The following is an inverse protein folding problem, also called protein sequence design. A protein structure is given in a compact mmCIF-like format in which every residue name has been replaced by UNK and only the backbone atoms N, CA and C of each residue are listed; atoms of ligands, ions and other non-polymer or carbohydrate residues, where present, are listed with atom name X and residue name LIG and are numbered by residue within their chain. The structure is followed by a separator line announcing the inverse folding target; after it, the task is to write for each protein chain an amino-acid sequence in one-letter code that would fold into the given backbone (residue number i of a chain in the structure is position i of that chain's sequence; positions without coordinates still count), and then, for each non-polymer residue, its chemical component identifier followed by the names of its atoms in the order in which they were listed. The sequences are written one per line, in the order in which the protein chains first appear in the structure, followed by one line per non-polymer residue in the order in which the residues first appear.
data_IF_817843864461
#
_entry.id   IF_817843864461
#
_cell.length_a   1.000
_cell.length_b   1.000
_cell.length_c   1.000
_cell.angle_alpha   90.00
_cell.angle_beta   90.00
_cell.angle_gamma   90.00
#
_symmetry.space_group_name_H-M   'P 1'
#
loop_
_entity.id
_entity.type
_entity.pdbx_description
1 polymer ?
#
# COMPACT_ATOMS: atom_id res chain seq x y z
N UNK A 1 15.35 12.71 -7.66
CA UNK A 1 14.51 11.43 -7.77
C UNK A 1 15.03 10.97 -6.20
N UNK A 2 13.60 10.56 -5.45
CA UNK A 2 14.15 9.14 -4.81
C UNK A 2 14.55 7.84 -5.01
N UNK A 3 15.22 7.37 -4.72
CA UNK A 3 15.70 5.82 -5.22
C UNK A 3 14.62 4.68 -5.17
N UNK A 4 14.22 4.28 -6.45
CA UNK A 4 13.13 3.32 -6.41
C UNK A 4 13.48 2.25 -4.75
N UNK A 5 12.23 2.34 -4.06
CA UNK A 5 12.50 0.58 -3.44
C UNK A 5 12.27 -0.08 -3.95
N UNK A 6 14.11 -0.65 -4.57
CA UNK A 6 14.20 -2.09 -5.14
C UNK A 6 14.52 -3.29 -4.34
N UNK A 7 13.68 -3.98 -4.52
CA UNK A 7 13.45 -5.21 -4.05
C UNK A 7 14.97 -6.31 -4.09
N UNK A 8 15.73 -6.78 -3.26
CA UNK A 8 17.08 -7.53 -3.68
C UNK A 8 17.65 -7.99 -4.77
N UNK A 9 16.72 -9.00 -5.44
CA UNK A 9 16.53 -9.67 -6.95
C UNK A 9 16.18 -8.50 -8.05
N UNK A 10 15.56 -7.59 -7.43
CA UNK A 10 15.17 -5.90 -8.88
C UNK A 10 16.92 -5.51 -9.07
N UNK A 11 17.71 -5.82 -7.39
CA UNK A 11 19.15 -4.47 -7.66
C UNK A 11 19.73 -5.32 -8.18
N UNK A 12 19.93 -7.05 -7.94
CA UNK A 12 20.86 -8.32 -8.65
C UNK A 12 20.98 -8.37 -9.95
N UNK A 13 19.57 -8.03 -10.67
CA UNK A 13 19.37 -7.67 -11.91
C UNK A 13 20.15 -6.85 -12.96
N UNK A 14 19.09 -5.77 -12.19
CA UNK A 14 20.03 -4.86 -12.78
C UNK A 14 21.57 -4.15 -12.59
N UNK A 15 22.17 -4.70 -11.06
CA UNK A 15 23.49 -4.98 -10.97
C UNK A 15 24.22 -5.89 -12.37
N UNK A 16 23.69 -7.09 -12.64
CA UNK A 16 24.38 -7.82 -13.36
C UNK A 16 23.83 -6.88 -15.10
N UNK A 17 22.79 -6.78 -15.47
CA UNK A 17 22.32 -6.19 -16.66
C UNK A 17 23.31 -4.86 -16.50
N UNK A 18 23.82 -4.10 -15.95
CA UNK A 18 24.72 -3.03 -15.67
C UNK A 18 26.24 -3.44 -16.29
N UNK A 19 26.71 -4.69 -15.32
CA UNK A 19 27.79 -5.54 -15.72
C UNK A 19 27.81 -5.58 -17.13
N UNK A 20 27.56 -6.36 -17.92
CA UNK A 20 26.93 -6.91 -19.22
C UNK A 20 26.81 -5.77 -20.36
N UNK A 21 26.13 -4.92 -19.89
CA UNK A 21 26.14 -3.69 -20.40
C UNK A 21 27.49 -2.73 -20.65
N UNK A 22 28.52 -2.67 -19.62
CA UNK A 22 29.79 -2.39 -19.41
C UNK A 22 30.55 -2.96 -20.28
N UNK A 23 30.48 -4.44 -20.45
CA UNK A 23 31.78 -5.27 -20.76
C UNK A 23 31.00 -4.83 -22.22
N UNK A 24 29.77 -5.55 -23.20
CA UNK A 24 29.44 -5.31 -24.39
C UNK A 24 29.68 -3.89 -24.93
N UNK A 25 30.11 -2.94 -24.30
CA UNK A 25 30.27 -1.44 -24.92
C UNK A 25 31.99 -1.79 -24.79
N UNK A 26 32.44 -2.48 -24.31
CA UNK A 26 33.99 -2.36 -24.24
C UNK A 26 34.60 -3.34 -25.02
N UNK A 27 33.88 -4.31 -25.98
CA UNK A 27 34.00 -5.24 -26.83
C UNK A 27 33.66 -4.76 -27.72
N UNK A 28 32.53 -3.85 -28.18
CA UNK A 28 32.51 -3.56 -29.54
C UNK A 28 33.35 -2.40 -29.60
N UNK A 29 33.99 -1.52 -28.72
CA UNK A 29 34.76 -0.81 -29.12
C UNK A 29 36.18 -1.04 -29.69
N UNK A 30 36.52 -2.53 -29.18
CA UNK A 30 37.68 -3.31 -29.48
C UNK A 30 37.32 -4.13 -31.01
N UNK A 31 36.37 -3.80 -31.29
CA UNK A 31 35.96 -4.47 -32.89
C UNK A 31 35.99 -6.02 -32.20
N UNK A 32 35.75 -6.33 -31.10
CA UNK A 32 35.55 -7.80 -30.89
C UNK A 32 34.00 -8.42 -31.26
N UNK A 33 32.98 -7.42 -30.68
CA UNK A 33 31.61 -8.18 -30.80
C UNK A 33 30.82 -7.38 -32.10
N UNK A 34 29.92 -8.18 -33.02
CA UNK A 34 29.41 -6.92 -34.38
C UNK A 34 28.28 -5.87 -33.82
N UNK A 35 27.79 -5.29 -34.66
CA UNK A 35 27.16 -4.26 -33.68
C UNK A 35 25.17 -4.78 -33.95
N UNK A 36 25.29 -6.22 -34.22
CA UNK A 36 23.96 -6.68 -34.27
C UNK A 36 23.84 -6.85 -32.40
N UNK A 37 24.91 -6.58 -31.72
CA UNK A 37 25.04 -7.27 -30.31
C UNK A 37 24.35 -5.89 -29.28
N UNK A 38 24.88 -5.12 -30.17
CA UNK A 38 24.39 -3.32 -29.81
C UNK A 38 22.47 -3.34 -28.72
N UNK A 39 21.61 -4.29 -29.79
CA UNK A 39 20.51 -5.04 -29.62
C UNK A 39 20.03 -5.72 -28.22
N UNK A 40 20.87 -6.43 -27.92
CA UNK A 40 20.97 -6.78 -26.27
C UNK A 40 21.64 -6.02 -25.64
N UNK A 41 22.32 -4.94 -25.58
CA UNK A 41 22.50 -4.29 -24.53
C UNK A 41 21.39 -2.88 -24.28
N UNK A 42 20.71 -2.97 -25.97
CA UNK A 42 19.41 -2.19 -25.55
C UNK A 42 18.38 -2.28 -24.86
N UNK A 43 17.92 -4.00 -25.20
CA UNK A 43 16.99 -4.95 -24.46
C UNK A 43 17.36 -5.01 -22.79
N UNK A 44 18.58 -4.99 -22.44
CA UNK A 44 19.30 -4.77 -20.81
C UNK A 44 18.89 -3.41 -20.67
N UNK A 45 19.00 -2.44 -21.02
CA UNK A 45 18.71 -1.10 -20.51
C UNK A 45 17.18 -0.87 -20.43
N UNK A 46 16.68 -1.52 -21.54
CA UNK A 46 14.98 -1.59 -21.08
C UNK A 46 14.69 -2.30 -20.31
N UNK A 47 14.87 -3.84 -19.70
CA UNK A 47 14.53 -3.79 -18.76
C UNK A 47 14.99 -3.66 -17.37
N UNK A 48 15.79 -2.55 -17.62
CA UNK A 48 16.52 -2.46 -16.09
C UNK A 48 15.74 -1.08 -15.78
N UNK A 49 15.20 -0.72 -16.90
CA UNK A 49 13.88 0.80 -17.02
C UNK A 49 12.80 0.57 -16.39
N UNK A 50 12.09 -0.61 -16.91
CA UNK A 50 10.83 -1.40 -16.44
C UNK A 50 11.07 -1.59 -14.67
N UNK A 51 12.15 -2.56 -14.80
CA UNK A 51 12.05 -2.85 -13.50
C UNK A 51 12.10 -1.66 -12.25
N UNK A 52 12.93 -0.45 -12.79
CA UNK A 52 12.75 0.91 -11.45
C UNK A 52 11.59 1.49 -12.31
N UNK A 53 11.01 1.17 -12.71
CA UNK A 53 9.51 2.09 -13.70
C UNK A 53 8.61 1.25 -12.72
N UNK A 54 8.55 -0.22 -12.84
CA UNK A 54 8.03 -1.42 -11.40
C UNK A 54 7.62 -0.88 -10.19
N UNK A 55 9.22 -0.21 -9.81
CA UNK A 55 9.20 -0.53 -7.91
C UNK A 55 9.01 1.16 -7.58
N UNK A 56 8.59 2.00 -8.67
CA UNK A 56 8.10 3.28 -8.48
C UNK A 56 6.91 3.23 -7.97
N UNK A 57 6.48 2.32 -9.47
CA UNK A 57 4.90 2.15 -9.27
C UNK A 57 4.43 1.66 -8.00
N UNK A 58 4.81 0.09 -7.61
CA UNK A 58 4.27 -0.36 -6.48
C UNK A 58 4.42 0.86 -5.17
N UNK A 59 5.77 2.03 -5.00
CA UNK A 59 5.68 2.68 -4.50
C UNK A 59 4.44 3.25 -4.18
N UNK A 60 4.25 4.37 -5.12
CA UNK A 60 3.05 4.82 -5.57
C UNK A 60 1.50 4.49 -4.91
N UNK A 61 1.59 2.90 -5.44
CA UNK A 61 0.69 2.47 -5.23
C UNK A 61 0.31 2.24 -3.28
N UNK A 62 1.85 1.56 -2.61
CA UNK A 62 1.32 1.50 -1.22
C UNK A 62 1.48 2.56 -0.68
N UNK A 63 1.94 3.88 -1.17
CA UNK A 63 2.15 5.56 -0.55
C UNK A 63 0.63 6.08 -0.44
N UNK A 64 -0.32 5.34 -1.59
CA UNK A 64 -1.80 6.04 -1.76
C UNK A 64 -2.32 5.05 -0.61
N UNK A 65 -2.33 4.07 -0.87
CA UNK A 65 -2.83 3.12 0.65
C UNK A 65 -2.95 3.36 2.12
N UNK A 66 -1.78 3.44 2.09
CA UNK A 66 -1.19 4.30 3.69
C UNK A 66 -2.04 5.78 4.02
N UNK A 67 -2.30 6.71 2.67
CA UNK A 67 -2.68 7.79 3.03
C UNK A 67 -4.33 7.37 3.67
N UNK A 68 -5.02 6.25 2.75
CA UNK A 68 -6.33 6.33 2.66
C UNK A 68 -6.53 5.95 4.28
N UNK A 69 -5.66 4.85 4.91
CA UNK A 69 -5.53 3.80 6.28
C UNK A 69 -5.21 5.26 7.14
N UNK A 70 -4.59 6.15 6.99
CA UNK A 70 -4.55 7.45 7.90
C UNK A 70 -5.21 8.19 7.59
N UNK A 71 -6.41 8.22 7.12
CA UNK A 71 -6.93 9.57 6.23
C UNK A 71 -8.01 9.73 7.60
N UNK A 72 -8.32 8.43 8.52
CA UNK A 72 -9.52 8.30 9.64
C UNK A 72 -8.71 9.09 10.71
N UNK A 73 -9.18 10.65 10.91
CA UNK A 73 -8.92 11.44 12.05
C UNK A 73 -9.04 11.20 13.50
N UNK A 74 -7.91 10.83 14.09
CA UNK A 74 -7.77 10.14 15.46
C UNK A 74 -8.83 11.72 16.27
N UNK A 75 -10.07 11.75 16.57
CA UNK A 75 -10.69 12.46 17.26
C UNK A 75 -10.93 11.68 18.66
N UNK A 76 -10.09 11.02 19.26
CA UNK A 76 -10.79 10.09 20.56
C UNK A 76 -10.10 11.33 21.73
N UNK A 77 -11.41 11.07 22.83
CA UNK A 77 -11.67 12.13 23.86
C UNK A 77 -11.52 10.65 25.04
N UNK A 78 -10.44 11.16 26.27
CA UNK A 78 -10.13 10.44 27.62
C UNK A 78 -12.13 10.76 28.00
N UNK A 79 -12.96 9.34 28.22
CA UNK A 79 -14.07 9.13 29.06
C UNK A 79 -14.31 10.45 29.90
N UNK A 80 -13.54 10.34 31.16
CA UNK A 80 -13.24 11.34 32.48
C UNK A 80 -12.63 12.52 32.26
N UNK A 81 -12.12 13.02 31.47
CA UNK A 81 -11.24 14.54 31.60
C UNK A 81 -11.97 15.06 30.17
N UNK A 82 -12.37 14.24 29.09
CA UNK A 82 -12.87 14.74 27.64
C UNK A 82 -11.35 15.53 26.65
N UNK A 83 -10.00 15.09 27.41
CA UNK A 83 -9.00 15.73 27.17
C UNK A 83 -8.34 14.96 26.02
N UNK A 84 -7.91 15.05 24.59
CA UNK A 84 -7.23 14.22 23.90
C UNK A 84 -5.94 14.66 24.24
N UNK A 85 -5.62 15.88 24.02
CA UNK A 85 -3.91 16.33 24.73
C UNK A 85 -2.88 15.07 25.53
N UNK A 86 -3.72 14.52 26.50
CA UNK A 86 -3.53 13.67 27.76
C UNK A 86 -3.41 12.17 27.10
N UNK A 87 -4.00 12.33 25.68
CA UNK A 87 -3.51 10.46 25.10
C UNK A 87 -2.22 10.12 24.70
N UNK A 88 -2.20 8.93 25.42
CA UNK A 88 -0.99 8.50 24.40
C UNK A 88 -1.73 6.86 24.11
N UNK A 89 -1.07 6.65 22.98
CA UNK A 89 -1.62 5.49 21.67
C UNK A 89 -1.04 4.59 22.32
N UNK A 90 -1.27 3.21 23.32
CA UNK A 90 -0.93 2.21 23.17
C UNK A 90 -1.07 0.95 23.06
N UNK A 91 -1.68 1.12 21.72
CA UNK A 91 -1.77 -0.31 20.60
C UNK A 91 -3.12 -0.01 19.88
N UNK A 92 -3.57 -1.37 19.81
CA UNK A 92 -4.90 -1.48 18.62
C UNK A 92 -5.46 -2.76 19.16
N UNK A 93 -6.91 -2.50 19.23
CA UNK A 93 -8.04 -3.31 19.43
C UNK A 93 -8.77 -4.37 18.64
N UNK A 94 -8.77 -5.39 18.24
CA UNK A 94 -9.56 -5.92 17.60
C UNK A 94 -11.33 -6.15 17.77
N UNK A 95 -12.27 -5.44 17.82
CA UNK A 95 -13.60 -5.50 17.46
C UNK A 95 -14.13 -7.01 17.75
N UNK A 96 -14.88 -7.46 17.83
CA UNK A 96 -15.85 -9.01 17.77
C UNK A 96 -16.02 -8.72 16.17
N UNK A 97 -16.57 -8.16 15.47
CA UNK A 97 -17.37 -7.30 14.46
C UNK A 97 -15.90 -7.62 13.50
N UNK A 98 -14.93 -7.20 13.85
CA UNK A 98 -13.61 -7.56 13.28
C UNK A 98 -12.36 -6.50 13.21
N UNK A 99 -13.29 -5.17 12.96
CA UNK A 99 -12.92 -3.61 12.71
C UNK A 99 -11.80 -3.54 14.13
N UNK A 100 -10.51 -3.04 13.47
CA UNK A 100 -9.58 -2.14 14.41
C UNK A 100 -9.68 -1.36 14.77
N UNK A 101 -9.71 -0.83 16.13
CA UNK A 101 -9.59 0.50 16.81
C UNK A 101 -8.41 0.70 18.01
N UNK A 102 -8.07 2.07 17.62
CA UNK A 102 -6.67 2.16 18.97
C UNK A 102 -7.23 2.02 20.75
N UNK A 103 -5.97 2.04 21.56
CA UNK A 103 -5.94 1.64 22.71
C UNK A 103 -4.91 3.00 23.13
N UNK A 104 -5.86 3.53 24.21
CA UNK A 104 -5.19 4.79 24.62
C UNK A 104 -5.45 4.58 26.07
N UNK A 105 -3.58 5.15 26.80
CA UNK A 105 -3.46 5.70 27.89
C UNK A 105 -3.98 6.77 28.15
N UNK A 106 -4.86 7.58 29.00
CA UNK A 106 -4.72 8.97 29.52
C UNK A 106 -3.80 9.28 30.62
N UNK A 107 -2.99 10.27 30.54
CA UNK A 107 -2.28 10.02 31.78
C UNK A 107 -2.38 11.29 32.88
N UNK A 108 -3.47 12.33 32.44
CA UNK A 108 -3.77 12.96 33.56
C UNK A 108 -4.84 12.12 34.29
N UNK A 109 -6.02 10.81 33.79
CA UNK A 109 -6.64 10.20 34.70
C UNK A 109 -6.28 8.90 34.86
N UNK A 110 -5.13 8.34 34.38
CA UNK A 110 -4.18 7.61 34.40
C UNK A 110 -5.26 5.92 33.73
N UNK A 111 -6.46 6.08 33.32
CA UNK A 111 -6.95 5.12 32.59
C UNK A 111 -6.48 4.58 31.45
N UNK A 112 -7.07 3.44 31.00
CA UNK A 112 -6.86 2.95 29.58
C UNK A 112 -8.36 2.62 28.97
N UNK A 113 -8.27 2.78 27.46
CA UNK A 113 -9.49 2.23 27.03
C UNK A 113 -9.17 2.32 25.40
N UNK A 114 -10.39 1.54 25.37
CA UNK A 114 -10.00 1.35 23.67
C UNK A 114 -11.60 2.57 22.93
N UNK A 115 -10.97 3.20 22.04
CA UNK A 115 -12.06 3.89 20.98
C UNK A 115 -12.77 3.23 20.36
N UNK A 116 -13.95 3.67 20.53
CA UNK A 116 -15.41 2.85 19.88
C UNK A 116 -14.93 3.21 18.24
N UNK A 117 -14.72 3.63 17.75
CA UNK A 117 -14.28 4.21 16.29
C UNK A 117 -12.94 3.46 15.75
N UNK A 118 -13.25 2.91 14.17
CA UNK A 118 -12.12 2.06 13.90
C UNK A 118 -11.23 3.30 13.42
N UNK A 119 -9.62 2.78 13.38
CA UNK A 119 -8.90 3.36 13.28
C UNK A 119 -8.15 3.51 11.80
N UNK A 120 -9.48 3.02 10.40
CA UNK A 120 -8.63 3.23 9.19
C UNK A 120 -10.16 2.86 8.66
N UNK A 121 -9.69 3.78 7.26
CA UNK A 121 -11.00 3.84 6.41
C UNK A 121 -12.05 2.46 6.05
N UNK A 122 -11.49 1.65 5.75
CA UNK A 122 -12.15 0.33 5.36
C UNK A 122 -12.91 -0.31 6.44
N UNK A 123 -12.38 -0.07 7.81
CA UNK A 123 -13.34 -0.58 9.05
C UNK A 123 -14.00 0.21 9.19
N UNK A 124 -13.66 1.64 8.97
CA UNK A 124 -14.65 2.71 8.99
C UNK A 124 -16.07 2.58 7.75
N UNK A 125 -15.51 2.14 6.82
CA UNK A 125 -16.73 2.17 6.19
C UNK A 125 -17.93 0.90 6.79
N UNK A 126 -17.29 -0.38 7.13
CA UNK A 126 -18.46 -1.38 7.66
C UNK A 126 -18.75 -0.22 9.03
N UNK A 127 -17.98 0.11 9.96
CA UNK A 127 -18.50 0.95 10.99
C UNK A 127 -20.19 1.56 10.75
N UNK A 128 -19.71 2.64 9.65
CA UNK A 128 -20.76 3.46 9.36
C UNK A 128 -22.10 2.66 8.52
N UNK A 129 -21.68 1.58 8.30
CA UNK A 129 -22.87 0.64 7.59
C UNK A 129 -23.84 0.13 8.75
N UNK A 130 -22.92 -0.71 9.31
CA UNK A 130 -23.39 -1.17 10.93
C UNK A 130 -24.39 0.07 11.47
N UNK A 131 -23.19 1.22 12.03
CA UNK A 131 -24.36 2.47 12.61
C UNK A 131 -25.35 2.76 11.88
N UNK A 132 -25.50 3.18 10.66
CA UNK A 132 -26.71 2.98 9.66
C UNK A 132 -27.92 2.58 10.06
N UNK A 133 -27.70 0.93 10.02
CA UNK A 133 -28.92 -0.24 10.05
C UNK A 133 -29.28 -0.14 11.41
N UNK A 134 -28.18 0.53 12.32
CA UNK A 134 -28.96 0.50 13.94
C UNK A 134 -29.87 1.72 14.06
N UNK A 135 -29.36 2.87 13.56
CA UNK A 135 -30.16 3.85 13.39
C UNK A 135 -31.85 4.09 12.51
N UNK A 136 -31.68 3.62 11.28
CA UNK A 136 -32.97 2.67 11.03
C UNK A 136 -33.71 1.49 11.39
N UNK A 137 -33.37 0.88 12.52
CA UNK A 137 -34.12 0.55 13.23
C UNK A 137 -34.97 0.93 14.30
N UNK A 138 -33.73 2.25 14.75
CA UNK A 138 -34.25 3.09 16.02
C UNK A 138 -35.33 4.17 15.67
N UNK A 139 -35.14 4.72 14.10
CA UNK A 139 -36.49 5.48 13.50
C UNK A 139 -37.50 5.21 13.55
N UNK A 140 -38.01 3.55 12.92
CA UNK A 140 -39.33 2.79 12.97
C UNK A 140 -40.08 2.99 14.59
N UNK A 141 -39.09 3.47 15.77
CA UNK A 141 -39.87 2.85 16.68
C UNK A 141 -40.86 4.48 16.86
N UNK A 142 -42.00 3.89 17.25
CA UNK A 142 -43.05 5.35 17.19
C UNK A 142 -43.73 5.70 18.65
N UNK A 143 -42.52 5.59 19.68
CA UNK A 143 -42.29 6.22 20.68
C UNK A 143 -41.33 7.16 20.92
N UNK A 144 -41.05 7.56 19.92
CA UNK A 144 -39.48 8.29 20.04
C UNK A 144 -40.13 9.50 19.23
N UNK A 145 -39.91 11.14 20.03
CA UNK A 145 -40.09 12.10 19.92
C UNK A 145 -39.93 12.41 18.16
N UNK A 146 -40.46 13.41 17.25
CA UNK A 146 -40.40 13.77 16.06
C UNK A 146 -39.12 14.10 15.97
N UNK A 147 -39.16 15.29 16.75
CA UNK A 147 -37.22 16.16 16.38
C UNK A 147 -36.38 15.04 16.16
N UNK A 148 -36.46 14.11 17.10
CA UNK A 148 -35.40 13.14 17.38
C UNK A 148 -35.36 12.36 15.87
N UNK A 149 -36.45 12.03 15.56
CA UNK A 149 -36.36 11.43 14.29
C UNK A 149 -36.30 11.84 12.91
N UNK A 150 -36.73 13.33 13.04
CA UNK A 150 -35.86 14.02 11.59
C UNK A 150 -34.67 14.62 11.81
N UNK A 151 -33.87 14.26 13.43
CA UNK A 151 -32.48 14.34 13.68
C UNK A 151 -31.65 13.22 13.03
N UNK A 152 -32.23 12.36 13.38
CA UNK A 152 -31.50 10.76 13.00
C UNK A 152 -31.79 10.97 11.69
N UNK A 153 -32.99 11.25 10.98
CA UNK A 153 -32.78 11.41 9.60
C UNK A 153 -31.95 12.16 8.69
N UNK A 154 -31.78 13.39 8.95
CA UNK A 154 -30.37 14.46 8.61
C UNK A 154 -29.00 13.11 8.95
N UNK A 155 -28.61 12.69 9.88
CA UNK A 155 -27.56 11.95 10.21
C UNK A 155 -27.22 11.07 9.61
N UNK A 156 -28.20 10.09 9.32
CA UNK A 156 -28.44 9.12 8.09
C UNK A 156 -28.39 9.61 7.22
N UNK A 157 -28.15 10.46 6.50
CA UNK A 157 -28.24 11.36 4.92
C UNK A 157 -27.10 11.49 5.01
N UNK A 158 -26.60 11.81 6.02
CA UNK A 158 -24.66 12.59 5.80
C UNK A 158 -23.63 11.05 5.89
N UNK A 159 -24.43 10.48 6.91
CA UNK A 159 -24.07 9.13 6.53
C UNK A 159 -23.89 8.14 5.60
N UNK A 160 -24.62 8.17 4.85
CA UNK A 160 -25.00 7.37 3.10
C UNK A 160 -24.24 8.44 2.76
N UNK A 161 -24.16 9.39 2.51
CA UNK A 161 -23.14 10.62 1.23
C UNK A 161 -21.91 10.32 1.81
N UNK A 162 -21.37 9.99 2.79
CA UNK A 162 -20.25 9.93 3.39
C UNK A 162 -19.57 7.88 2.65
N UNK A 163 -20.50 7.32 2.90
CA UNK A 163 -20.22 5.75 2.75
C UNK A 163 -20.30 5.75 1.23
N UNK A 164 -20.74 6.61 0.72
CA UNK A 164 -20.63 6.79 -1.20
C UNK A 164 -19.78 7.09 -1.39
N UNK A 165 -19.10 8.52 -0.33
CA UNK A 165 -17.61 9.06 -1.46
C UNK A 165 -16.77 8.18 -1.08
N UNK A 166 -16.70 7.36 0.07
CA UNK A 166 -15.24 6.65 0.57
C UNK A 166 -15.38 5.34 -0.68
N UNK A 167 -16.59 5.06 -0.24
CA UNK A 167 -16.64 3.32 -0.98
C UNK A 167 -16.09 3.07 -2.23
N UNK A 168 -16.22 3.86 -3.02
CA UNK A 168 -15.66 3.31 -4.53
C UNK A 168 -14.00 3.96 -4.46
N UNK A 169 -13.36 5.22 -3.69
CA UNK A 169 -11.90 5.26 -3.42
C UNK A 169 -11.27 4.15 -3.00
N UNK A 170 -11.80 3.46 -1.99
CA UNK A 170 -11.34 2.42 -1.19
C UNK A 170 -11.22 1.01 -2.59
N UNK A 171 -12.45 1.24 -2.83
CA UNK A 171 -12.60 -0.29 -4.51
C UNK A 171 -11.57 0.29 -5.08
N UNK A 172 -11.11 1.62 -5.71
CA UNK A 172 -10.24 2.00 -6.51
C UNK A 172 -9.03 1.09 -6.01
N UNK A 173 -8.63 1.65 -4.83
CA UNK A 173 -7.26 1.59 -3.96
C UNK A 173 -7.46 -0.09 -4.18
N UNK A 174 -8.39 -0.50 -3.42
CA UNK A 174 -8.05 -2.38 -3.48
C UNK A 174 -7.57 -2.80 -5.02
N UNK A 175 -8.16 -2.23 -6.02
CA UNK A 175 -8.20 -2.64 -7.38
C UNK A 175 -6.89 -2.65 -8.27
N UNK A 176 -6.26 -1.17 -7.82
CA UNK A 176 -4.71 -0.91 -7.78
C UNK A 176 -3.44 -1.66 -7.03
N UNK A 177 -4.34 -2.12 -5.72
CA UNK A 177 -3.29 -2.67 -4.90
C UNK A 177 -3.06 -4.51 -5.79
N UNK A 178 -4.20 -5.17 -5.78
CA UNK A 178 -5.07 -6.32 -6.42
C UNK A 178 -3.80 -6.38 -8.04
N UNK A 179 -3.65 -5.37 -8.88
CA UNK A 179 -2.99 -5.23 -9.81
C UNK A 179 -1.97 -5.48 -9.53
N UNK A 180 -0.87 -4.55 -9.25
CA UNK A 180 0.54 -4.43 -8.40
C UNK A 180 0.23 -5.84 -7.94
N UNK A 181 0.04 -6.65 -7.21
CA UNK A 181 0.32 -7.89 -6.52
C UNK A 181 0.47 -8.45 -7.73
N UNK A 182 -0.50 -8.62 -8.63
CA UNK A 182 -0.34 -9.92 -9.62
C UNK A 182 0.80 -9.05 -10.43
N UNK A 183 1.34 -8.17 -10.42
CA UNK A 183 2.24 -7.45 -11.80
C UNK A 183 3.79 -7.89 -10.92
N UNK A 184 3.59 -7.76 -9.93
CA UNK A 184 4.58 -7.93 -8.79
C UNK A 184 5.11 -9.40 -9.01
N UNK A 185 4.32 -10.55 -8.86
CA UNK A 185 4.27 -11.84 -9.10
C UNK A 185 5.06 -12.15 -10.72
N UNK A 186 4.30 -11.35 -11.59
CA UNK A 186 5.12 -12.04 -13.11
C UNK A 186 6.30 -11.31 -12.73
N UNK A 187 6.52 -10.26 -12.54
CA UNK A 187 8.07 -9.56 -12.41
C UNK A 187 8.85 -10.38 -11.89
N UNK A 188 8.56 -10.58 -10.70
CA UNK A 188 9.09 -11.98 -10.05
C UNK A 188 9.76 -13.08 -10.83
N UNK A 189 8.83 -13.45 -11.41
CA UNK A 189 9.09 -14.84 -12.58
C UNK A 189 10.27 -14.72 -13.29
N UNK A 190 9.53 -13.50 -14.19
CA UNK A 190 10.80 -12.99 -14.83
C UNK A 190 12.07 -12.52 -14.62
N UNK A 191 12.22 -11.82 -13.63
CA UNK A 191 13.64 -11.68 -12.77
C UNK A 191 14.54 -13.05 -12.17
N UNK A 192 13.67 -13.98 -11.87
CA UNK A 192 13.90 -14.75 -11.50
C UNK A 192 14.96 -16.07 -12.48
N UNK A 193 14.23 -15.68 -13.53
CA UNK A 193 14.86 -16.48 -15.13
C UNK A 193 15.51 -15.91 -15.52
N UNK A 194 15.47 -14.18 -15.69
CA UNK A 194 16.94 -13.83 -16.06
C UNK A 194 18.07 -13.64 -15.09
N UNK A 195 18.04 -13.62 -13.65
CA UNK A 195 18.86 -13.72 -13.12
C UNK A 195 19.56 -14.96 -12.98
N UNK A 196 18.98 -15.99 -13.63
CA UNK A 196 19.51 -17.40 -13.66
C UNK A 196 20.62 -17.62 -14.70
N UNK A 197 19.85 -17.00 -16.20
CA UNK A 197 20.42 -16.88 -17.56
C UNK A 197 21.87 -15.82 -17.25
N UNK A 198 21.50 -14.62 -16.50
CA UNK A 198 22.95 -13.84 -16.37
C UNK A 198 23.63 -14.23 -15.59
N UNK A 199 23.99 -14.83 -14.82
CA UNK A 199 24.85 -15.35 -13.92
C UNK A 199 25.57 -16.90 -14.70
N UNK A 200 24.81 -17.60 -15.67
CA UNK A 200 25.50 -18.57 -16.24
C UNK A 200 26.23 -17.77 -17.29
N UNK A 201 25.55 -16.74 -17.97
CA UNK A 201 26.35 -16.43 -19.25
C UNK A 201 27.77 -15.26 -18.31
N UNK A 202 27.62 -15.03 -17.00
CA UNK A 202 28.72 -14.28 -16.39
C UNK A 202 29.84 -15.60 -16.11
N UNK A 203 29.27 -16.91 -15.63
CA UNK A 203 30.31 -17.53 -15.48
C UNK A 203 30.89 -17.96 -16.83
N UNK A 204 30.66 -18.06 -17.81
CA UNK A 204 31.34 -18.71 -19.10
C UNK A 204 31.63 -17.52 -19.44
N UNK A 205 31.78 -16.16 -19.70
CA UNK A 205 32.95 -15.26 -19.84
C UNK A 205 33.73 -14.92 -18.98
N UNK A 206 33.71 -15.20 -17.95
CA UNK A 206 35.02 -15.40 -16.67
C UNK A 206 35.91 -16.68 -16.96
N UNK A 207 35.24 -17.91 -17.68
CA UNK A 207 35.84 -18.89 -17.94
C UNK A 207 36.89 -18.79 -19.24
N UNK A 208 36.11 -18.05 -20.47
CA UNK A 208 36.85 -17.38 -21.47
C UNK A 208 38.10 -16.70 -21.43
N UNK A 209 37.69 -15.94 -20.02
CA UNK A 209 38.83 -15.38 -19.98
C UNK A 209 40.35 -15.47 -19.27
N UNK A 210 40.08 -17.11 -19.19
CA UNK A 210 41.06 -17.68 -17.96
C UNK A 210 42.32 -18.21 -19.27
N UNK A 211 41.68 -18.49 -20.35
CA UNK A 211 42.72 -19.02 -21.65
C UNK A 211 43.32 -17.71 -22.36
#
# INVERSE_FOLDING_TARGET
MPTPNLKPDEREVIRLTNHFGKQANRLIKTGKLSPEHQQVIASCNKLATQIQAHAAHRQAVLEKREKLRKLVQDQAACPQCHKNSQLKLTGTARHEKGWQSNKYRCRRCNIQFTWNRPNNSWDMVRFMEDYLMELELNVVNEALPLEVKQQSQAVMGQIKQNINQLQPVLAQSDAEFAEMNQQDAEMARLLHNMKAYLQIEKIKLNLEQID
#
